data_IF_104990366363
#
_entry.id   IF_104990366363
#
_cell.length_a   1.000
_cell.length_b   1.000
_cell.length_c   1.000
_cell.angle_alpha   90.00
_cell.angle_beta   90.00
_cell.angle_gamma   90.00
#
_symmetry.space_group_name_H-M   'P 1'
#
loop_
_entity.id
_entity.type
_entity.pdbx_description
1 polymer ?
#
# COMPACT_ATOMS: atom_id res chain seq x y z
N UNK A 1 4.06 16.66 -0.07
CA UNK A 1 5.30 17.07 -0.43
C UNK A 1 5.30 18.01 -1.32
N UNK A 2 6.34 18.94 -2.02
CA UNK A 2 6.11 19.74 -2.89
C UNK A 2 6.68 18.76 -4.61
N UNK A 3 6.01 19.02 -5.94
CA UNK A 3 6.63 18.70 -6.77
C UNK A 3 8.22 18.19 -7.06
N UNK A 4 9.00 19.42 -6.40
CA UNK A 4 10.72 19.50 -6.73
C UNK A 4 11.05 18.03 -5.76
N UNK A 5 10.61 17.93 -4.42
CA UNK A 5 10.87 16.78 -3.49
C UNK A 5 10.23 15.86 -3.86
N UNK A 6 9.15 15.61 -4.38
CA UNK A 6 8.57 13.75 -5.09
C UNK A 6 9.65 13.55 -6.84
N UNK A 7 10.25 14.23 -7.19
CA UNK A 7 10.80 14.55 -8.27
C UNK A 7 12.46 13.99 -7.95
N UNK A 8 13.02 14.93 -7.37
CA UNK A 8 14.30 14.79 -5.85
C UNK A 8 14.18 13.05 -5.73
N UNK A 9 12.52 12.79 -4.72
CA UNK A 9 12.56 11.15 -4.67
C UNK A 9 13.16 10.24 -5.43
N UNK A 10 12.53 10.45 -6.83
CA UNK A 10 12.08 9.52 -7.62
C UNK A 10 13.81 9.19 -8.40
N UNK A 11 14.03 10.81 -8.52
CA UNK A 11 15.55 10.74 -9.27
C UNK A 11 16.82 9.91 -8.35
N UNK A 12 16.73 10.22 -6.74
CA UNK A 12 17.44 9.65 -5.93
C UNK A 12 17.26 8.05 -6.17
N UNK A 13 16.18 7.17 -6.16
CA UNK A 13 15.56 5.87 -6.01
C UNK A 13 15.89 5.52 -7.78
N UNK A 14 16.35 6.25 -8.24
CA UNK A 14 16.46 5.75 -9.90
C UNK A 14 17.68 5.46 -9.65
N UNK A 15 18.85 6.47 -9.44
CA UNK A 15 19.51 5.96 -9.45
C UNK A 15 20.84 5.46 -8.48
N UNK A 16 19.84 4.78 -7.19
CA UNK A 16 20.41 3.83 -6.25
C UNK A 16 20.63 2.85 -6.69
N UNK A 17 21.55 1.79 -6.09
CA UNK A 17 21.72 0.59 -6.24
C UNK A 17 20.92 -0.72 -5.80
N UNK A 18 20.57 0.08 -4.55
CA UNK A 18 20.09 -0.35 -3.10
C UNK A 18 18.30 -0.30 -3.34
N UNK A 19 18.05 1.01 -3.30
CA UNK A 19 16.94 1.56 -3.44
C UNK A 19 16.12 1.53 -4.54
N UNK A 20 16.73 1.53 -6.28
CA UNK A 20 15.86 1.32 -7.19
C UNK A 20 14.98 0.19 -7.11
N UNK A 21 14.97 -0.76 -6.68
CA UNK A 21 13.79 -2.19 -6.83
C UNK A 21 12.55 -1.23 -6.03
N UNK A 22 12.49 -0.73 -5.15
CA UNK A 22 10.87 0.33 -4.52
C UNK A 22 10.15 1.41 -5.63
N UNK A 23 11.21 1.72 -6.35
CA UNK A 23 10.63 3.23 -7.25
C UNK A 23 9.20 2.90 -7.72
N UNK A 24 8.91 1.74 -8.50
CA UNK A 24 7.72 1.44 -8.75
C UNK A 24 6.39 1.72 -7.69
N UNK A 25 6.96 1.09 -6.20
CA UNK A 25 6.08 0.97 -5.39
C UNK A 25 5.56 2.57 -4.82
N UNK A 26 7.21 3.10 -4.84
CA UNK A 26 6.93 4.74 -4.65
C UNK A 26 5.89 5.59 -5.49
N UNK A 27 6.39 5.11 -6.66
CA UNK A 27 5.46 5.76 -8.08
C UNK A 27 3.99 5.82 -7.58
N UNK A 28 3.30 4.34 -7.13
CA UNK A 28 2.10 3.92 -7.24
C UNK A 28 1.89 4.74 -6.07
N UNK A 29 2.43 4.63 -4.63
CA UNK A 29 1.72 5.38 -3.94
C UNK A 29 1.72 7.28 -3.60
N UNK A 30 2.46 7.72 -4.20
CA UNK A 30 2.38 9.22 -4.85
C UNK A 30 0.92 9.16 -5.89
N UNK A 31 1.27 8.05 -6.83
CA UNK A 31 -0.13 8.48 -7.47
C UNK A 31 -1.39 8.26 -7.50
N UNK A 32 -1.04 7.68 -6.46
CA UNK A 32 -2.70 6.68 -5.62
C UNK A 32 -2.94 6.86 -4.73
N UNK A 33 -2.17 7.89 -3.44
CA UNK A 33 -2.53 7.77 -2.62
C UNK A 33 -3.07 6.29 -1.27
N UNK A 34 -2.60 4.84 -1.90
CA UNK A 34 -2.72 3.70 -0.45
C UNK A 34 -2.44 3.64 0.09
N UNK A 35 -2.67 3.50 1.23
CA UNK A 35 -1.99 2.96 2.45
C UNK A 35 -1.47 1.72 1.85
N UNK A 36 0.09 2.10 2.95
CA UNK A 36 1.09 0.65 2.86
C UNK A 36 0.38 -0.79 3.13
N UNK A 37 -0.65 -1.20 3.89
CA UNK A 37 -1.26 -2.32 4.11
C UNK A 37 -2.10 -2.62 2.96
N UNK A 38 -2.57 -1.83 2.66
CA UNK A 38 -3.56 -1.56 1.14
C UNK A 38 -2.92 -2.85 0.23
N UNK A 39 -1.41 -1.43 -0.33
CA UNK A 39 -0.15 -2.01 -0.94
C UNK A 39 0.02 -3.96 -1.05
N UNK A 40 -0.10 -3.40 0.38
CA UNK A 40 0.83 -5.17 0.72
C UNK A 40 -0.95 -5.92 0.52
N UNK A 41 -1.49 -5.95 0.48
CA UNK A 41 -2.97 -6.47 0.18
C UNK A 41 -3.64 -6.97 -1.31
N UNK A 42 -2.55 -6.05 -2.17
CA UNK A 42 -2.90 -6.49 -3.77
C UNK A 42 -2.31 -7.79 -4.15
N UNK A 43 -3.82 -8.20 -4.90
CA UNK A 43 -3.20 -9.34 -5.78
C UNK A 43 -2.93 -8.91 -7.08
N UNK A 44 -2.77 -10.19 -7.86
CA UNK A 44 -2.46 -10.39 -9.23
C UNK A 44 -4.05 -9.58 -10.34
N UNK A 45 -4.84 -9.50 -9.29
CA UNK A 45 -6.56 -9.07 -9.51
C UNK A 45 -6.53 -7.04 -9.78
N UNK A 46 -5.30 -6.99 -11.03
CA UNK A 46 -5.37 -5.68 -11.30
C UNK A 46 -6.70 -5.39 -12.18
N UNK A 47 -6.93 -4.43 -12.86
CA UNK A 47 -7.78 -4.27 -13.69
C UNK A 47 -7.14 -3.17 -14.78
N UNK A 48 -6.49 -3.77 -15.33
CA UNK A 48 -5.12 -2.61 -16.52
C UNK A 48 -6.07 -2.24 -17.53
N UNK A 49 -6.97 -2.52 -18.21
CA UNK A 49 -7.97 -2.59 -18.87
C UNK A 49 -8.32 -0.73 -18.40
N UNK A 50 -9.29 -1.10 -17.73
CA UNK A 50 -9.60 0.44 -16.36
C UNK A 50 -8.75 0.82 -16.30
N UNK A 51 -7.56 0.65 -16.04
CA UNK A 51 -6.70 1.34 -15.21
C UNK A 51 -7.01 1.73 -13.50
N UNK A 52 -7.65 0.57 -13.18
CA UNK A 52 -7.92 0.42 -11.99
C UNK A 52 -7.36 0.04 -10.99
N UNK A 53 -7.26 0.54 -9.92
CA UNK A 53 -6.88 -0.34 -8.29
C UNK A 53 -8.08 -0.44 -7.97
N UNK A 54 -8.80 -1.50 -7.43
CA UNK A 54 -9.90 -2.44 -6.54
C UNK A 54 -9.28 -2.09 -5.09
N UNK A 55 -9.64 -1.42 -4.06
CA UNK A 55 -9.16 -1.95 -2.86
C UNK A 55 -10.28 -2.63 -1.98
N UNK A 56 -10.19 -3.52 -1.60
CA UNK A 56 -11.17 -4.40 -1.23
C UNK A 56 -10.32 -4.77 0.28
N UNK A 57 -9.32 -5.28 0.44
CA UNK A 57 -8.87 -5.66 1.21
C UNK A 57 -7.53 -5.14 1.64
N UNK A 58 -6.67 -5.49 3.02
CA UNK A 58 -5.46 -5.24 3.23
C UNK A 58 -5.20 -6.42 4.50
N UNK A 59 -3.24 -6.14 3.65
CA UNK A 59 -2.69 -7.14 4.32
C UNK A 59 -2.15 -6.63 6.13
N UNK A 60 -2.42 -6.95 6.80
CA UNK A 60 -1.57 -6.42 8.55
C UNK A 60 -0.69 -7.36 8.20
N UNK A 61 0.48 -7.47 9.60
CA UNK A 61 1.40 -8.10 10.04
C UNK A 61 0.95 -7.87 11.62
N UNK A 62 1.27 -8.66 12.65
CA UNK A 62 1.04 -8.77 13.90
C UNK A 62 1.91 -9.37 14.34
N UNK A 63 2.80 -9.01 15.57
CA UNK A 63 4.08 -10.16 15.91
C UNK A 63 3.82 -11.31 16.64
N UNK A 64 2.75 -11.47 16.99
CA UNK A 64 1.99 -12.57 17.51
C UNK A 64 1.59 -13.33 16.87
N UNK A 65 0.57 -13.25 15.99
CA UNK A 65 -0.06 -13.60 14.83
C UNK A 65 0.18 -13.98 13.72
N UNK A 66 1.02 -13.06 13.12
CA UNK A 66 1.78 -13.44 12.11
C UNK A 66 0.46 -12.45 11.07
N UNK A 67 0.46 -13.24 10.07
CA UNK A 67 -0.01 -12.23 8.95
C UNK A 67 -1.72 -12.44 8.90
N UNK A 68 -2.70 -11.27 8.37
CA UNK A 68 -4.09 -11.43 8.32
C UNK A 68 -4.38 -10.34 7.26
N UNK A 69 -5.23 -10.96 6.17
CA UNK A 69 -6.13 -10.19 5.69
C UNK A 69 -7.51 -9.77 6.45
N UNK A 70 -7.70 -8.27 6.44
CA UNK A 70 -8.45 -7.91 6.84
C UNK A 70 -9.19 -7.04 5.63
N UNK A 71 -10.80 -7.02 5.95
CA UNK A 71 -11.48 -6.25 5.16
C UNK A 71 -12.17 -4.97 6.06
N UNK A 72 -12.50 -3.75 5.23
CA UNK A 72 -13.24 -2.82 6.04
C UNK A 72 -14.14 -3.33 6.63
N UNK A 73 -14.97 -4.64 6.92
CA UNK A 73 -16.02 -4.88 7.52
C UNK A 73 -15.50 -5.48 8.64
N UNK A 74 -14.43 -6.35 8.70
CA UNK A 74 -14.06 -7.01 9.83
C UNK A 74 -13.19 -6.50 10.73
N UNK A 75 -12.64 -5.18 10.05
CA UNK A 75 -12.10 -3.98 11.06
C UNK A 75 -12.81 -3.55 11.63
N UNK A 76 -14.02 -3.01 11.08
CA UNK A 76 -14.89 -2.62 11.72
C UNK A 76 -15.68 -3.45 13.07
N UNK A 77 -15.97 -4.64 12.72
CA UNK A 77 -16.38 -5.59 13.54
C UNK A 77 -15.39 -6.04 14.94
N UNK A 78 -13.82 -5.94 14.94
CA UNK A 78 -12.84 -5.85 15.57
C UNK A 78 -12.61 -4.38 16.79
N UNK A 79 -12.80 -3.46 15.93
CA UNK A 79 -12.77 -2.18 17.19
C UNK A 79 -14.09 -2.37 17.42
N UNK A 80 -15.39 -2.33 16.94
CA UNK A 80 -16.42 -2.68 17.86
C UNK A 80 -16.44 -3.19 19.05
N UNK A 81 -15.60 -4.73 19.14
CA UNK A 81 -15.36 -5.41 19.88
C UNK A 81 -14.42 -5.12 21.33
N UNK A 82 -12.91 -4.15 20.44
CA UNK A 82 -12.51 -3.64 21.42
C UNK A 82 -12.98 -2.77 22.00
N UNK A 83 -13.79 -1.70 21.81
CA UNK A 83 -14.49 -0.46 22.82
C UNK A 83 -15.68 -1.30 23.51
N UNK A 84 -16.00 -2.17 23.57
CA UNK A 84 -16.52 -3.26 24.79
C UNK A 84 -15.80 -3.78 25.77
#
# INVERSE_FOLDING_TARGET
MTQEQEDSLLSFTAGNPVYWKYRDEIIIFLGTGLRVSEFCGLTVNLDFVNRQINVDYQLLRDSETGYAYATYASAKAEMDRLAA
#
